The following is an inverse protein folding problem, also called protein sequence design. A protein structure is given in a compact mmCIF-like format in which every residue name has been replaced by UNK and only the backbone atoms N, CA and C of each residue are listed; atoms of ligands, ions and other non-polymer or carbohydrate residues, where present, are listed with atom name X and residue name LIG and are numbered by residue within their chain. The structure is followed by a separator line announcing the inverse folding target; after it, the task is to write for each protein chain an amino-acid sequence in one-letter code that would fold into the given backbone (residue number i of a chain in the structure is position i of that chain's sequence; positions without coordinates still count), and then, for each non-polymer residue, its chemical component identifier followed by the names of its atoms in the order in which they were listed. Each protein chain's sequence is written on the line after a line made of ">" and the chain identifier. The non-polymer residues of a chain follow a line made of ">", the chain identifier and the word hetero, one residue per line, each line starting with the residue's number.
data_IF_156267420825
#
_entry.id   IF_156267420825
#
_cell.length_a   1.000
_cell.length_b   1.000
_cell.length_c   1.000
_cell.angle_alpha   90.00
_cell.angle_beta   90.00
_cell.angle_gamma   90.00
#
_symmetry.space_group_name_H-M   'P 1'
#
loop_
_entity.id
_entity.type
_entity.pdbx_description
1 polymer ?
#
# COMPACT_ATOMS: atom_id res chain seq x y z
N UNK A 1 -5.33 -2.79 -2.02
CA UNK A 1 -4.74 -2.50 -1.22
C UNK A 1 -5.10 -0.93 -0.80
N UNK A 2 -4.97 0.38 -1.53
CA UNK A 2 -5.45 2.02 -1.03
C UNK A 2 -7.01 1.98 -0.41
N UNK A 3 -8.11 1.27 -1.27
CA UNK A 3 -9.12 1.32 -0.97
C UNK A 3 -9.63 0.56 0.25
N UNK A 4 -9.09 -0.58 0.66
CA UNK A 4 -9.51 -1.29 1.88
C UNK A 4 -8.77 -0.63 2.88
N UNK A 5 -7.85 0.29 2.77
CA UNK A 5 -7.20 1.11 4.10
C UNK A 5 -8.15 2.20 4.64
N UNK A 6 -8.61 3.07 3.16
CA UNK A 6 -9.25 4.45 2.84
C UNK A 6 -10.67 3.99 3.64
N UNK A 7 -11.65 2.96 2.65
CA UNK A 7 -12.96 3.11 2.71
C UNK A 7 -13.48 2.39 4.43
N UNK A 8 -12.74 1.81 4.78
CA UNK A 8 -13.25 1.36 6.51
C UNK A 8 -13.05 2.36 7.23
N UNK A 9 -11.95 3.07 7.17
CA UNK A 9 -11.23 4.79 7.96
C UNK A 9 -12.55 5.71 7.69
N UNK A 10 -12.97 5.90 7.11
CA UNK A 10 -13.85 6.83 6.21
C UNK A 10 -15.48 6.66 6.58
N UNK A 11 -16.01 5.95 6.24
CA UNK A 11 -16.99 4.96 6.74
C UNK A 11 -17.33 4.44 8.13
N UNK A 12 -16.03 3.93 9.24
CA UNK A 12 -16.58 3.50 10.02
C UNK A 12 -17.55 4.62 10.99
N UNK A 13 -17.72 5.81 10.75
CA UNK A 13 -18.40 6.32 11.86
C UNK A 13 -19.79 6.57 11.26
N UNK A 14 -20.25 6.04 10.25
CA UNK A 14 -21.20 6.38 9.89
C UNK A 14 -21.81 4.49 9.74
N UNK A 15 -21.48 3.93 9.35
CA UNK A 15 -21.34 2.47 9.47
C UNK A 15 -20.53 1.56 10.05
N UNK A 16 -20.93 1.52 10.97
CA UNK A 16 -19.84 0.15 11.99
C UNK A 16 -19.59 -1.21 12.02
N UNK A 17 -20.70 -1.91 10.35
CA UNK A 17 -20.47 -2.88 9.94
C UNK A 17 -19.39 -2.96 8.90
N UNK A 18 -18.85 -2.01 8.62
CA UNK A 18 -17.16 -1.80 7.56
C UNK A 18 -15.98 -2.01 8.32
N UNK A 19 -16.15 -2.03 9.81
CA UNK A 19 -15.07 -2.64 10.73
C UNK A 19 -14.57 -3.44 10.54
N UNK A 20 -15.63 -4.74 9.93
CA UNK A 20 -14.89 -6.28 9.71
C UNK A 20 -14.23 -6.22 8.48
N UNK A 21 -14.48 -5.11 7.05
CA UNK A 21 -13.48 -4.85 6.25
C UNK A 21 -12.23 -4.58 6.69
N UNK A 22 -12.04 -3.93 8.06
CA UNK A 22 -10.59 -3.29 8.11
C UNK A 22 -9.39 -4.67 8.64
N UNK A 23 -9.50 -5.61 7.00
CA UNK A 23 -8.14 -6.77 7.05
C UNK A 23 -7.21 -6.02 7.73
N UNK A 24 -6.76 -4.76 7.46
CA UNK A 24 -5.49 -4.32 8.49
C UNK A 24 -4.72 -3.95 10.00
N UNK A 25 -6.30 -4.07 10.61
CA UNK A 25 -6.36 -3.81 12.12
C UNK A 25 -5.65 -2.56 11.79
N UNK A 26 -5.92 -1.31 11.70
CA UNK A 26 -5.52 -0.36 11.42
C UNK A 26 -6.30 0.57 12.84
N UNK A 27 -4.92 1.29 13.51
CA UNK A 27 -5.81 1.47 14.94
C UNK A 27 -6.63 2.51 15.63
N UNK A 28 -6.59 3.95 14.46
CA UNK A 28 -7.52 4.72 14.11
C UNK A 28 -8.20 4.89 12.56
N UNK A 29 -9.32 5.41 12.56
CA UNK A 29 -9.47 5.84 10.93
C UNK A 29 -8.86 7.21 10.71
N UNK A 30 -8.21 8.02 11.26
CA UNK A 30 -7.38 9.30 11.17
C UNK A 30 -5.77 8.54 10.82
N UNK A 31 -5.68 7.58 11.68
CA UNK A 31 -4.10 6.85 11.44
C UNK A 31 -3.77 6.55 10.17
N UNK A 32 -5.09 5.61 9.76
CA UNK A 32 -4.69 4.88 7.94
C UNK A 32 -4.93 6.02 7.22
N UNK A 33 -5.65 6.89 6.93
CA UNK A 33 -5.85 7.91 5.91
C UNK A 33 -4.08 8.55 6.02
N UNK A 34 -3.47 8.66 6.86
CA UNK A 34 -2.39 9.28 7.19
C UNK A 34 -1.77 8.70 6.37
N UNK A 35 -1.33 7.26 7.53
CA UNK A 35 -0.69 6.35 6.59
C UNK A 35 -0.62 6.13 5.38
N UNK A 36 -1.98 6.05 4.63
CA UNK A 36 -1.76 6.08 2.84
C UNK A 36 -1.24 6.71 2.43
N UNK A 37 -1.45 8.21 2.73
CA UNK A 37 -1.15 9.72 1.98
C UNK A 37 0.31 9.45 1.99
N UNK A 38 1.06 9.30 3.29
CA UNK A 38 2.56 9.50 3.29
C UNK A 38 3.29 8.00 2.54
N UNK A 39 2.66 7.01 2.96
CA UNK A 39 2.67 6.03 1.81
C UNK A 39 3.04 6.37 -0.19
N UNK A 40 1.70 7.40 -0.40
CA UNK A 40 1.84 7.39 -1.69
C UNK A 40 3.01 8.43 -1.83
N UNK A 41 3.42 9.70 -1.18
CA UNK A 41 4.33 10.18 -1.07
C UNK A 41 6.07 9.53 -1.08
N UNK A 42 5.92 8.83 -0.35
CA UNK A 42 7.19 7.77 -0.16
C UNK A 42 7.74 7.18 -1.27
N UNK A 43 6.46 6.64 -1.91
CA UNK A 43 6.48 5.36 -2.70
C UNK A 43 6.88 5.98 -4.00
N UNK A 44 6.84 6.77 -4.43
CA UNK A 44 6.99 8.02 -5.54
C UNK A 44 8.78 8.27 -5.79
N UNK A 45 9.35 8.73 -4.40
CA UNK A 45 10.43 9.04 -4.47
C UNK A 45 11.09 7.84 -4.80
N UNK A 46 10.68 6.43 -3.92
CA UNK A 46 11.83 5.13 -4.12
C UNK A 46 11.19 4.39 -5.60
N UNK A 47 10.28 4.83 -6.17
CA UNK A 47 10.05 4.39 -7.68
C UNK A 47 11.11 4.99 -8.77
N UNK A 48 11.16 6.46 -8.71
CA UNK A 48 12.21 7.58 -9.58
C UNK A 48 13.72 6.27 -10.33
N UNK A 49 14.43 6.55 -9.09
CA UNK A 49 15.56 5.40 -9.45
C UNK A 49 15.32 3.91 -10.52
N UNK A 50 14.28 3.26 -10.31
CA UNK A 50 14.11 2.16 -11.05
C UNK A 50 13.39 2.60 -12.34
N UNK A 51 13.12 3.86 -12.62
CA UNK A 51 11.64 4.63 -13.42
C UNK A 51 12.92 4.83 -14.35
N UNK A 52 14.23 5.70 -14.04
CA UNK A 52 15.08 6.17 -14.63
C UNK A 52 16.27 4.93 -15.13
N UNK A 53 16.73 4.09 -14.19
CA UNK A 53 17.29 3.01 -14.70
C UNK A 53 16.85 1.81 -15.76
N UNK A 54 16.12 1.91 -15.81
CA UNK A 54 14.67 0.95 -16.61
C UNK A 54 15.17 -0.45 -15.85
N UNK A 55 14.22 -1.23 -16.76
CA UNK A 55 13.39 -2.86 -16.30
C UNK A 55 14.60 -4.16 -17.44
N UNK A 56 15.45 -4.42 -16.56
CA UNK A 56 16.50 -5.60 -17.54
C UNK A 56 15.62 -6.27 -18.41
N UNK A 57 15.62 -5.99 -20.08
CA UNK A 57 15.00 -7.17 -20.87
C UNK A 57 15.58 -8.06 -20.82
N UNK A 58 15.15 -9.08 -20.96
CA UNK A 58 15.54 -10.67 -21.02
C UNK A 58 14.65 -10.68 -22.11
N UNK A 59 15.21 -11.64 -23.38
CA UNK A 59 14.40 -12.45 -24.11
C UNK A 59 13.81 -13.50 -23.97
N UNK A 60 12.55 -13.52 -24.23
CA UNK A 60 11.72 -14.79 -24.09
C UNK A 60 10.65 -14.97 -24.73
N UNK A 61 9.65 -15.44 -24.54
CA UNK A 61 8.53 -15.86 -25.32
C UNK A 61 7.62 -14.79 -24.71
N UNK A 62 6.26 -14.11 -25.58
CA UNK A 62 5.81 -12.96 -25.15
C UNK A 62 4.31 -13.64 -23.45
N UNK A 63 4.45 -15.19 -23.69
CA UNK A 63 3.67 -15.59 -22.86
C UNK A 63 4.36 -16.09 -21.62
N UNK A 64 5.81 -16.45 -21.78
CA UNK A 64 7.12 -16.15 -20.29
C UNK A 64 7.03 -15.13 -19.72
N UNK A 65 7.08 -14.18 -20.82
CA UNK A 65 7.49 -12.75 -20.02
C UNK A 65 6.18 -12.26 -19.22
N UNK A 66 5.01 -12.17 -20.33
CA UNK A 66 3.83 -11.71 -19.21
C UNK A 66 3.44 -12.26 -18.06
N UNK A 67 4.00 -13.96 -17.76
CA UNK A 67 3.34 -14.47 -16.60
C UNK A 67 4.65 -13.83 -15.48
N UNK A 68 5.59 -13.82 -15.91
CA UNK A 68 7.13 -12.93 -15.24
C UNK A 68 6.63 -11.68 -14.73
N UNK A 69 6.06 -10.84 -15.69
CA UNK A 69 5.81 -9.65 -15.58
C UNK A 69 4.47 -9.34 -14.06
N UNK A 70 3.43 -10.62 -14.35
CA UNK A 70 2.20 -10.38 -13.56
C UNK A 70 2.93 -11.30 -12.22
N UNK A 71 3.48 -11.87 -12.08
CA UNK A 71 4.37 -12.52 -10.60
C UNK A 71 5.30 -12.00 -10.21
N UNK A 72 6.01 -10.71 -10.43
CA UNK A 72 7.28 -9.55 -9.94
C UNK A 72 6.19 -8.68 -9.90
N UNK A 73 5.72 -7.78 -10.78
CA UNK A 73 5.04 -6.38 -10.48
C UNK A 73 3.81 -6.47 -10.16
N UNK A 74 2.69 -7.61 -10.50
CA UNK A 74 1.32 -7.64 -10.14
C UNK A 74 1.20 -7.96 -8.62
N UNK A 75 2.14 -9.23 -8.15
CA UNK A 75 2.09 -9.60 -6.78
C UNK A 75 2.98 -8.71 -5.78
N UNK A 76 4.19 -8.38 -6.42
CA UNK A 76 4.84 -6.57 -6.02
C UNK A 76 3.62 -5.84 -5.43
N UNK A 77 3.45 -5.55 -6.78
CA UNK A 77 2.32 -3.97 -6.79
C UNK A 77 1.48 -4.46 -5.39
N UNK A 78 0.79 -5.67 -5.71
CA UNK A 78 -0.20 -5.93 -4.42
C UNK A 78 0.63 -5.70 -2.98
N UNK A 79 1.52 -6.74 -2.87
CA UNK A 79 1.66 -6.70 -1.60
C UNK A 79 2.64 -5.64 -0.34
N UNK A 80 3.30 -5.30 -1.30
CA UNK A 80 4.54 -4.13 -1.42
C UNK A 80 3.45 -2.67 -0.54
N UNK A 81 2.30 -2.56 -0.89
CA UNK A 81 1.08 -1.42 -0.03
C UNK A 81 0.90 -1.93 0.82
N UNK A 82 0.42 -2.73 0.97
CA UNK A 82 -0.20 -3.38 2.25
C UNK A 82 0.80 -3.54 3.92
N UNK A 83 2.25 -4.13 2.94
CA UNK A 83 3.35 -3.90 4.24
C UNK A 83 3.75 -2.60 4.67
N UNK A 84 4.03 -1.35 3.48
CA UNK A 84 4.53 -0.02 4.05
C UNK A 84 3.32 0.48 4.33
N UNK A 85 2.19 0.60 4.15
CA UNK A 85 0.67 1.49 4.75
C UNK A 85 0.80 0.72 6.60
N UNK A 86 1.38 -0.51 6.85
CA UNK A 86 0.97 -0.84 8.00
C UNK A 86 1.99 -0.76 8.46
N UNK A 87 3.47 -0.73 8.04
CA UNK A 87 4.71 -0.22 8.39
C UNK A 87 4.62 1.44 9.01
N UNK A 88 4.09 2.43 8.19
CA UNK A 88 4.18 3.53 8.30
C UNK A 88 3.11 4.13 9.14
N UNK A 89 1.60 3.20 9.73
CA UNK A 89 0.80 3.49 10.58
C UNK A 89 1.43 3.03 12.31
N UNK A 90 2.31 1.90 11.87
CA UNK A 90 2.87 0.74 12.83
C UNK A 90 4.09 2.35 13.64
N UNK A 91 4.61 2.63 12.80
CA UNK A 91 5.36 4.22 13.45
C UNK A 91 4.42 5.22 13.71
N UNK A 92 3.69 5.99 12.88
CA UNK A 92 2.75 7.00 13.29
C UNK A 92 2.59 6.84 14.94
N UNK A 93 1.69 5.43 15.37
CA UNK A 93 0.71 4.81 16.35
C UNK A 93 2.26 5.75 17.90
N UNK A 94 3.15 5.75 17.73
CA UNK A 94 4.35 5.99 18.38
C UNK A 94 4.84 7.53 18.92
N UNK A 95 4.17 8.01 17.48
CA UNK A 95 4.03 9.63 18.21
C UNK A 95 3.13 10.21 18.95
N UNK A 96 3.60 10.52 19.78
CA UNK A 96 2.65 11.26 20.96
C UNK A 96 1.77 12.89 20.16
N UNK A 97 0.83 12.42 19.78
CA UNK A 97 -0.27 13.92 19.33
C UNK A 97 -0.90 13.27 18.01
N UNK A 98 -1.07 12.04 17.71
CA UNK A 98 -1.46 11.21 16.60
C UNK A 98 -3.11 10.36 16.86
N UNK A 99 -3.28 10.39 18.43
CA UNK A 99 -3.98 9.05 19.34
C UNK A 99 -5.46 9.42 18.73
#
# INVERSE_FOLDING_TARGET
>A
AKYFAIIPAMFAVVYPGLNQLNIMKLHSPTSAISSAIIFNALIIVVLIPLALRGVRYRPASAAKLLSRNIWVYGLGGLVLPFAGIKVIDLIIQFIPGLR
#
